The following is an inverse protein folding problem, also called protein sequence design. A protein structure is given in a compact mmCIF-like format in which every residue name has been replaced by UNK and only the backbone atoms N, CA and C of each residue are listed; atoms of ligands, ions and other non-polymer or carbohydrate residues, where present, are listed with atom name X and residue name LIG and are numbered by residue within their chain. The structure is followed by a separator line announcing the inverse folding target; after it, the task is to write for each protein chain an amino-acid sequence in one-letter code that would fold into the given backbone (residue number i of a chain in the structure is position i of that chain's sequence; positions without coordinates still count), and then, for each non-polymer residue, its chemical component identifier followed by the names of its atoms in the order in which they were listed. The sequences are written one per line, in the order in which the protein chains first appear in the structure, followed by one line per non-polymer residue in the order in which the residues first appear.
data_IF_812303781474
#
_entry.id   IF_812303781474
#
_cell.length_a   1.000
_cell.length_b   1.000
_cell.length_c   1.000
_cell.angle_alpha   90.00
_cell.angle_beta   90.00
_cell.angle_gamma   90.00
#
_symmetry.space_group_name_H-M   'P 1'
#
loop_
_entity.id
_entity.type
_entity.pdbx_description
1 polymer ?
#
# COMPACT_ATOMS: atom_id res chain seq x y z
N UNK A 1 -1.71 -19.42 -4.94
CA UNK A 1 -2.31 -20.04 -3.44
C UNK A 1 -0.83 -20.56 -2.99
N UNK A 2 0.43 -20.08 -3.68
CA UNK A 2 1.34 -20.99 -3.01
C UNK A 2 2.41 -20.72 -2.48
N UNK A 3 2.40 -19.54 -1.65
CA UNK A 3 3.27 -19.16 -0.29
C UNK A 3 2.95 -19.43 0.98
N UNK A 4 1.62 -19.53 0.97
CA UNK A 4 0.78 -19.94 2.48
C UNK A 4 1.39 -20.94 3.05
N UNK A 5 1.23 -21.92 2.62
CA UNK A 5 2.24 -23.35 2.89
C UNK A 5 3.35 -23.67 3.19
N UNK A 6 3.62 -23.03 2.14
CA UNK A 6 5.15 -22.98 2.56
C UNK A 6 5.80 -22.22 3.69
N UNK A 7 5.50 -20.82 4.08
CA UNK A 7 5.70 -20.09 4.90
C UNK A 7 5.36 -20.32 6.54
N UNK A 8 3.92 -20.93 6.23
CA UNK A 8 3.29 -21.41 6.90
C UNK A 8 4.77 -22.55 8.35
N UNK A 9 4.49 -23.66 7.18
CA UNK A 9 5.52 -24.31 7.16
C UNK A 9 7.12 -24.19 7.78
N UNK A 10 7.51 -22.88 6.83
CA UNK A 10 8.62 -22.11 8.14
C UNK A 10 8.69 -20.84 8.77
N UNK A 11 7.53 -21.11 9.13
CA UNK A 11 7.40 -20.31 10.99
C UNK A 11 7.05 -19.04 10.52
N UNK A 12 7.41 -18.44 8.93
CA UNK A 12 6.79 -17.30 8.65
C UNK A 12 5.46 -17.00 8.39
N UNK A 13 5.32 -15.12 9.05
CA UNK A 13 4.11 -15.09 8.39
C UNK A 13 3.71 -15.16 6.77
N UNK A 14 2.42 -14.87 6.64
CA UNK A 14 1.58 -15.43 5.89
C UNK A 14 2.19 -14.21 4.74
N UNK A 15 1.70 -14.00 3.46
CA UNK A 15 1.96 -12.89 2.48
C UNK A 15 1.38 -11.90 3.09
N UNK A 16 1.98 -10.77 3.24
CA UNK A 16 1.01 -9.79 4.46
C UNK A 16 1.02 -8.55 3.42
N UNK A 17 -0.68 -9.26 3.17
CA UNK A 17 -1.40 -7.92 2.61
C UNK A 17 -1.86 -6.83 2.93
N UNK A 18 -1.68 -6.47 4.08
CA UNK A 18 -1.54 -4.85 4.94
C UNK A 18 -0.23 -4.37 4.62
N UNK A 19 -0.59 -2.96 5.82
CA UNK A 19 0.10 -1.93 5.84
C UNK A 19 0.84 -2.28 6.99
N UNK A 20 1.05 -3.39 7.63
CA UNK A 20 2.13 -3.92 8.88
C UNK A 20 3.77 -3.69 8.20
N UNK A 21 3.91 -3.94 7.00
CA UNK A 21 5.61 -3.85 6.38
C UNK A 21 5.67 -2.63 6.88
N UNK A 22 4.45 -1.76 6.35
CA UNK A 22 5.11 -0.19 6.76
C UNK A 22 4.85 0.01 8.00
N UNK A 23 4.43 -0.25 9.21
CA UNK A 23 4.28 0.05 10.62
C UNK A 23 6.19 -0.75 11.46
N UNK A 24 6.20 -1.99 10.70
CA UNK A 24 7.74 -2.46 10.73
C UNK A 24 8.52 -1.55 10.40
N UNK A 25 8.39 -0.92 9.59
CA UNK A 25 9.53 -0.21 9.10
C UNK A 25 9.58 1.31 9.60
N UNK A 26 8.34 1.92 10.22
CA UNK A 26 8.45 2.77 10.78
C UNK A 26 8.99 2.56 12.47
N UNK A 27 8.26 0.87 12.61
CA UNK A 27 8.66 1.11 14.41
C UNK A 27 10.64 0.39 14.61
N UNK A 28 11.15 0.26 13.52
CA UNK A 28 12.41 -0.34 13.05
C UNK A 28 13.26 1.08 13.50
N UNK A 29 12.59 2.45 13.08
CA UNK A 29 13.16 3.67 13.16
C UNK A 29 12.65 4.43 14.25
N UNK A 30 11.77 3.34 15.45
CA UNK A 30 11.97 3.96 16.76
C UNK A 30 10.44 4.93 16.56
N UNK A 31 9.85 4.96 15.26
CA UNK A 31 8.58 5.69 15.09
C UNK A 31 7.22 4.65 15.66
N UNK A 32 6.37 5.07 16.55
CA UNK A 32 5.21 4.12 16.72
C UNK A 32 4.05 4.99 17.20
N UNK A 33 3.91 6.25 16.01
CA UNK A 33 2.72 7.52 15.97
C UNK A 33 2.74 8.48 16.74
N UNK A 34 4.11 8.54 17.47
CA UNK A 34 4.32 10.26 18.41
C UNK A 34 5.49 10.52 18.18
N UNK A 35 5.88 11.68 18.41
CA UNK A 35 7.43 12.52 18.49
C UNK A 35 7.26 13.22 16.42
N UNK A 36 8.37 13.15 15.88
CA UNK A 36 8.79 13.05 14.98
C UNK A 36 8.50 12.32 13.47
N UNK A 37 7.68 12.46 12.57
CA UNK A 37 7.81 11.40 11.54
C UNK A 37 9.20 11.33 11.08
N UNK A 38 9.39 10.02 10.89
CA UNK A 38 10.68 10.04 10.08
C UNK A 38 11.09 9.93 8.83
N UNK A 39 11.74 10.39 7.99
CA UNK A 39 11.68 10.43 6.50
C UNK A 39 12.00 9.04 6.17
N UNK A 40 11.39 8.68 5.11
CA UNK A 40 11.45 7.32 4.42
C UNK A 40 12.60 7.89 3.25
N UNK A 41 12.60 6.50 2.62
CA UNK A 41 12.72 6.50 1.44
C UNK A 41 11.71 6.27 0.08
N UNK A 42 11.46 6.30 -1.11
CA UNK A 42 10.35 6.43 -1.88
C UNK A 42 10.11 5.17 -2.11
N UNK A 43 11.10 4.45 -2.45
CA UNK A 43 10.91 2.91 -2.24
C UNK A 43 9.87 2.60 -1.45
N UNK A 44 10.02 2.43 -0.71
CA UNK A 44 8.74 2.09 0.66
C UNK A 44 7.46 1.98 -0.13
N UNK A 45 6.89 3.45 -0.47
CA UNK A 45 5.87 3.69 -1.31
C UNK A 45 5.78 2.75 -2.50
N UNK A 46 6.57 3.14 -3.33
CA UNK A 46 6.37 1.94 -4.43
C UNK A 46 6.12 0.47 -4.17
N UNK A 47 6.63 -0.09 -3.15
CA UNK A 47 6.76 -1.64 -2.69
C UNK A 47 5.12 -1.50 -1.99
N UNK A 48 4.65 -0.63 -1.57
CA UNK A 48 3.02 -0.53 -1.36
C UNK A 48 2.69 -0.28 -2.31
N UNK A 49 2.59 0.53 -3.17
CA UNK A 49 2.13 0.50 -4.71
C UNK A 49 1.89 -0.82 -5.37
N UNK A 50 2.70 -1.49 -5.45
CA UNK A 50 3.11 -3.03 -5.99
C UNK A 50 1.90 -4.20 -5.31
N UNK A 51 2.29 -4.18 -4.10
CA UNK A 51 1.38 -4.96 -3.51
C UNK A 51 0.00 -5.00 -3.39
N UNK A 52 -0.56 -3.36 -3.58
CA UNK A 52 -2.37 -3.22 -3.76
C UNK A 52 -2.43 -3.66 -5.05
N UNK A 53 -1.65 -3.46 -5.60
CA UNK A 53 -1.82 -3.52 -7.25
C UNK A 53 -1.72 -5.08 -7.75
N UNK A 54 -1.03 -5.80 -6.84
CA UNK A 54 -0.70 -6.94 -7.14
C UNK A 54 -1.82 -8.08 -5.93
N UNK A 55 -2.78 -7.14 -5.45
CA UNK A 55 -3.71 -7.60 -4.45
C UNK A 55 -5.09 -7.84 -4.98
N UNK A 56 -5.42 -6.65 -6.08
CA UNK A 56 -6.24 -5.86 -6.92
C UNK A 56 -6.40 -7.08 -7.66
N UNK A 57 -5.17 -7.33 -8.83
CA UNK A 57 -5.22 -8.51 -9.72
C UNK A 57 -5.68 -9.69 -8.94
N UNK A 58 -5.19 -10.13 -8.04
CA UNK A 58 -5.24 -11.90 -7.49
C UNK A 58 -6.67 -11.23 -7.13
N UNK A 59 -7.45 -10.55 -6.47
CA UNK A 59 -9.24 -10.32 -6.24
C UNK A 59 -9.97 -10.37 -6.90
N UNK A 60 -9.54 -9.82 -8.06
CA UNK A 60 -10.45 -9.32 -9.04
C UNK A 60 -10.60 -10.01 -10.30
N UNK A 61 -9.33 -10.32 -10.44
CA UNK A 61 -8.79 -11.03 -12.34
C UNK A 61 -8.69 -10.20 -13.09
N UNK A 62 -8.70 -8.82 -12.69
CA UNK A 62 -8.66 -8.00 -13.10
C UNK A 62 -7.48 -7.27 -13.87
N UNK A 63 -6.49 -7.08 -14.51
CA UNK A 63 -5.36 -5.88 -14.95
C UNK A 63 -5.42 -4.52 -14.25
N UNK A 64 -4.49 -4.01 -13.50
CA UNK A 64 -4.85 -2.81 -12.76
C UNK A 64 -4.20 -1.63 -14.02
N UNK A 65 -5.60 -0.82 -14.21
CA UNK A 65 -4.77 0.13 -15.18
C UNK A 65 -4.39 1.33 -14.48
N UNK A 66 -3.03 2.12 -14.38
CA UNK A 66 -3.42 3.67 -13.84
C UNK A 66 -3.93 4.22 -14.59
N UNK A 67 -4.40 5.02 -13.81
CA UNK A 67 -4.64 6.44 -14.01
C UNK A 67 -3.76 7.47 -14.09
N UNK A 68 -3.99 8.31 -15.03
CA UNK A 68 -3.11 9.28 -15.55
C UNK A 68 -2.51 10.66 -14.18
N UNK A 69 -1.07 11.05 -14.72
CA UNK A 69 -0.57 11.93 -13.76
C UNK A 69 -0.77 13.33 -14.68
N UNK A 70 -0.54 14.34 -13.80
CA UNK A 70 -0.41 14.58 -12.06
C UNK A 70 -2.20 14.01 -11.36
N UNK A 71 -2.00 13.64 -10.68
CA UNK A 71 -3.14 13.20 -9.78
C UNK A 71 -4.24 14.21 -9.00
N UNK A 72 -3.48 15.43 -8.46
CA UNK A 72 -4.17 16.12 -7.59
C UNK A 72 -5.68 17.10 -9.24
N UNK A 73 -5.20 17.30 -10.66
CA UNK A 73 -6.56 17.79 -11.16
C UNK A 73 -7.42 16.63 -11.20
N UNK A 74 -7.16 15.56 -11.12
CA UNK A 74 -8.74 14.11 -11.48
C UNK A 74 -8.82 14.25 -10.17
N UNK A 75 -8.13 14.29 -9.29
CA UNK A 75 -8.53 13.88 -7.88
C UNK A 75 -9.78 15.16 -7.39
N UNK A 76 -8.87 16.63 -7.28
CA UNK A 76 -10.01 17.91 -7.06
C UNK A 76 -11.60 17.31 -7.79
N UNK A 77 -11.65 17.40 -9.09
CA UNK A 77 -12.29 17.38 -10.49
C UNK A 77 -13.55 16.24 -8.98
N UNK A 78 -12.63 14.84 -9.05
CA UNK A 78 -14.01 13.86 -8.80
C UNK A 78 -14.41 14.27 -7.60
N UNK A 79 -13.87 14.88 -6.51
CA UNK A 79 -14.42 15.37 -5.15
C UNK A 79 -15.15 16.30 -5.58
N UNK A 80 -14.94 17.09 -6.30
CA UNK A 80 -16.15 18.14 -6.88
C UNK A 80 -17.61 17.52 -6.98
N UNK A 81 -17.37 16.54 -7.98
CA UNK A 81 -18.23 15.84 -8.70
C UNK A 81 -19.27 14.72 -7.58
N UNK A 82 -18.22 14.25 -6.58
CA UNK A 82 -19.02 13.83 -5.50
C UNK A 82 -19.75 15.04 -4.20
N UNK A 83 -19.44 16.18 -4.64
CA UNK A 83 -19.81 16.65 -2.95
C UNK A 83 -19.35 17.09 -2.30
N UNK A 84 -18.29 16.55 -1.84
CA UNK A 84 -17.23 16.26 -1.06
C UNK A 84 -16.06 17.42 -0.22
N UNK A 85 -16.47 18.23 -1.92
CA UNK A 85 -15.10 19.16 -2.01
C UNK A 85 -15.60 20.32 -2.84
N UNK A 86 -15.58 21.66 -2.17
CA UNK A 86 -16.68 22.68 -2.51
C UNK A 86 -15.36 23.69 -3.82
#
# INVERSE_FOLDING_TARGET
ADSYSERFAAGEEPENFDKEFIRRHYAALGYRGEGELPVVDTSLWVQASQRYIQIYELLTGLTFDPAEYPVNPRLISNLKISGVFS
#
